data_IF_273449972029
#
_entry.id   IF_273449972029
#
_cell.length_a   1.000
_cell.length_b   1.000
_cell.length_c   1.000
_cell.angle_alpha   90.00
_cell.angle_beta   90.00
_cell.angle_gamma   90.00
#
_symmetry.space_group_name_H-M   'P 1'
#
loop_
_entity.id
_entity.type
_entity.pdbx_description
1 polymer ?
#
# COMPACT_ATOMS: atom_id res chain seq x y z
N UNK A 1 -22.83 -30.75 -71.68
CA UNK A 1 -22.31 -30.39 -70.49
C UNK A 1 -23.61 -30.58 -69.67
N UNK A 2 -23.69 -30.94 -68.47
CA UNK A 2 -24.77 -31.47 -67.05
C UNK A 2 -24.23 -30.05 -66.20
N UNK A 3 -24.13 -29.14 -65.31
CA UNK A 3 -24.10 -28.54 -64.42
C UNK A 3 -25.08 -28.83 -63.69
N UNK A 4 -24.70 -29.70 -62.47
CA UNK A 4 -25.37 -29.64 -61.02
C UNK A 4 -25.46 -28.45 -60.52
N UNK A 5 -26.40 -27.59 -59.92
CA UNK A 5 -26.12 -26.68 -59.00
C UNK A 5 -26.24 -26.75 -57.77
N UNK A 6 -25.93 -27.40 -56.75
CA UNK A 6 -26.28 -27.55 -55.19
C UNK A 6 -26.74 -26.32 -54.94
N UNK A 7 -28.03 -25.97 -54.83
CA UNK A 7 -28.74 -25.01 -53.83
C UNK A 7 -28.68 -25.47 -52.23
N UNK A 8 -27.87 -25.44 -51.33
CA UNK A 8 -28.14 -25.89 -49.87
C UNK A 8 -29.31 -24.57 -49.74
N UNK A 9 -30.69 -25.15 -49.38
CA UNK A 9 -31.43 -23.91 -48.81
C UNK A 9 -31.75 -23.36 -47.80
N UNK A 10 -31.44 -21.81 -47.66
CA UNK A 10 -31.20 -21.44 -46.74
C UNK A 10 -32.87 -21.08 -46.84
N UNK A 11 -33.37 -21.05 -45.10
CA UNK A 11 -34.75 -21.09 -44.85
C UNK A 11 -34.56 -19.69 -44.00
N UNK A 12 -35.20 -18.59 -44.75
CA UNK A 12 -35.88 -17.28 -44.05
C UNK A 12 -37.23 -17.03 -44.04
N UNK A 13 -37.23 -17.22 -42.61
CA UNK A 13 -38.86 -16.96 -41.73
C UNK A 13 -38.87 -15.35 -42.15
N UNK A 14 -40.13 -15.21 -42.46
CA UNK A 14 -40.32 -13.20 -42.32
C UNK A 14 -39.03 -12.93 -43.44
N UNK A 15 -38.69 -13.41 -43.65
CA UNK A 15 -37.52 -12.27 -44.68
C UNK A 15 -37.45 -13.15 -46.15
N UNK A 16 -37.10 -12.54 -47.55
CA UNK A 16 -36.66 -12.89 -48.46
C UNK A 16 -35.25 -12.55 -48.96
N UNK A 17 -34.47 -12.24 -47.89
CA UNK A 17 -32.78 -12.24 -47.73
C UNK A 17 -32.10 -12.59 -46.81
N UNK A 18 -32.42 -13.96 -46.70
CA UNK A 18 -32.39 -14.51 -46.13
C UNK A 18 -30.27 -14.29 -45.38
N UNK A 19 -29.92 -14.56 -44.21
CA UNK A 19 -28.23 -13.75 -44.10
C UNK A 19 -27.45 -15.23 -44.51
N UNK A 20 -26.72 -14.66 -45.79
CA UNK A 20 -25.42 -15.79 -46.38
C UNK A 20 -24.88 -16.77 -45.84
N UNK A 21 -24.84 -16.48 -44.39
CA UNK A 21 -23.79 -16.91 -43.44
C UNK A 21 -24.61 -18.12 -42.62
N UNK A 22 -26.30 -18.00 -42.64
CA UNK A 22 -26.97 -18.77 -41.54
C UNK A 22 -28.10 -19.82 -43.00
N UNK A 23 -28.41 -20.61 -41.99
CA UNK A 23 -28.92 -22.05 -41.71
C UNK A 23 -30.54 -21.82 -41.95
N UNK A 24 -30.80 -20.59 -40.76
CA UNK A 24 -31.97 -20.24 -40.41
C UNK A 24 -32.01 -18.78 -40.36
N UNK A 25 -32.71 -18.44 -40.80
CA UNK A 25 -32.84 -16.61 -40.50
C UNK A 25 -34.48 -16.23 -40.12
N UNK A 26 -34.54 -15.80 -38.91
CA UNK A 26 -35.19 -15.24 -38.78
C UNK A 26 -35.48 -13.92 -38.77
N UNK A 27 -36.70 -13.20 -39.46
CA UNK A 27 -36.71 -11.26 -39.20
C UNK A 27 -37.49 -11.09 -39.11
N UNK A 28 -37.46 -9.50 -38.57
CA UNK A 28 -38.75 -8.78 -38.57
C UNK A 28 -38.90 -8.47 -39.70
N UNK A 29 -38.80 -8.55 -40.99
CA UNK A 29 -38.85 -8.12 -42.29
C UNK A 29 -38.26 -8.45 -43.38
N UNK A 30 -39.08 -8.54 -44.22
CA UNK A 30 -38.51 -9.03 -46.02
C UNK A 30 -37.34 -8.79 -45.97
N UNK A 31 -36.70 -7.66 -45.67
CA UNK A 31 -35.82 -6.99 -45.80
C UNK A 31 -34.64 -6.34 -44.87
N UNK A 32 -33.77 -7.30 -44.27
CA UNK A 32 -33.14 -7.17 -43.02
C UNK A 32 -32.33 -5.96 -43.52
N UNK A 33 -31.57 -5.41 -44.40
CA UNK A 33 -30.81 -4.52 -44.50
C UNK A 33 -31.20 -3.22 -45.01
N UNK A 34 -32.38 -2.74 -44.90
CA UNK A 34 -33.40 -1.94 -45.41
C UNK A 34 -33.26 -0.94 -44.16
N UNK A 35 -32.17 0.53 -44.25
CA UNK A 35 -32.14 1.62 -42.80
C UNK A 35 -32.91 2.37 -42.60
N UNK A 36 -34.43 2.16 -43.59
CA UNK A 36 -35.30 3.51 -43.33
C UNK A 36 -36.32 2.89 -41.76
N UNK A 37 -36.35 1.77 -41.37
CA UNK A 37 -36.82 1.39 -39.89
C UNK A 37 -35.10 1.23 -38.68
N UNK A 38 -35.28 1.34 -37.87
CA UNK A 38 -33.85 0.38 -37.28
C UNK A 38 -34.98 -0.81 -36.33
N UNK A 39 -34.19 -1.89 -36.45
CA UNK A 39 -34.46 -2.56 -36.05
C UNK A 39 -34.75 -3.38 -34.41
N UNK A 40 -36.16 -2.96 -34.04
CA UNK A 40 -36.15 -3.18 -32.39
C UNK A 40 -37.18 -4.09 -32.35
N UNK A 41 -36.45 -5.04 -31.35
CA UNK A 41 -37.47 -6.22 -30.53
C UNK A 41 -37.20 -7.24 -31.44
N UNK A 42 -35.82 -7.84 -32.26
CA UNK A 42 -35.95 -9.04 -32.72
C UNK A 42 -35.20 -10.44 -31.73
N UNK A 43 -35.75 -11.76 -31.62
CA UNK A 43 -35.01 -13.11 -31.08
C UNK A 43 -35.64 -13.58 -31.56
N UNK A 44 -35.53 -15.36 -31.15
CA UNK A 44 -36.06 -16.65 -31.23
C UNK A 44 -36.98 -16.83 -29.89
N UNK A 45 -37.90 -17.65 -29.62
CA UNK A 45 -38.28 -17.96 -28.08
C UNK A 45 -38.21 -19.68 -29.32
N UNK A 46 -37.33 -20.30 -28.60
CA UNK A 46 -36.84 -22.10 -28.09
C UNK A 46 -38.36 -22.17 -27.08
N UNK A 47 -38.23 -23.26 -27.65
CA UNK A 47 -39.35 -24.81 -26.55
C UNK A 47 -39.15 -24.56 -25.28
N UNK A 48 -40.50 -24.16 -24.51
CA UNK A 48 -39.85 -23.71 -23.11
C UNK A 48 -40.58 -25.05 -22.13
N UNK A 49 -39.86 -25.76 -21.24
CA UNK A 49 -40.31 -26.67 -20.32
C UNK A 49 -39.72 -26.62 -18.98
N UNK A 50 -40.51 -27.13 -18.14
CA UNK A 50 -40.00 -26.82 -16.64
C UNK A 50 -39.09 -28.37 -16.84
N UNK A 51 -38.70 -28.65 -15.62
CA UNK A 51 -37.39 -29.87 -15.25
C UNK A 51 -37.88 -30.89 -15.53
N UNK A 52 -39.35 -31.24 -15.18
CA UNK A 52 -40.24 -32.04 -15.54
C UNK A 52 -40.72 -32.87 -16.77
N UNK A 53 -40.71 -31.63 -17.87
CA UNK A 53 -41.54 -31.51 -19.26
C UNK A 53 -40.01 -32.10 -19.85
N UNK A 54 -38.99 -31.17 -19.58
CA UNK A 54 -37.76 -31.60 -20.26
C UNK A 54 -37.36 -33.06 -20.29
N UNK A 55 -37.49 -33.94 -19.16
CA UNK A 55 -36.94 -35.13 -18.34
C UNK A 55 -37.91 -36.36 -19.55
N UNK A 56 -38.88 -35.94 -19.68
CA UNK A 56 -39.78 -36.53 -20.46
C UNK A 56 -39.24 -37.04 -22.35
N UNK A 57 -38.93 -35.76 -22.43
CA UNK A 57 -37.72 -35.86 -23.59
C UNK A 57 -36.88 -36.93 -23.86
N UNK A 58 -36.57 -37.48 -24.85
CA UNK A 58 -36.13 -38.38 -24.55
C UNK A 58 -35.18 -38.96 -25.85
N UNK A 59 -34.44 -37.72 -25.59
CA UNK A 59 -32.92 -37.52 -27.49
C UNK A 59 -32.28 -38.82 -27.28
N UNK A 60 -32.02 -38.76 -28.35
CA UNK A 60 -30.28 -39.74 -28.71
C UNK A 60 -29.19 -39.27 -29.29
N UNK A 61 -28.59 -39.56 -30.10
CA UNK A 61 -27.39 -39.54 -31.07
C UNK A 61 -27.72 -38.10 -31.96
N UNK A 62 -29.12 -38.36 -32.51
CA UNK A 62 -29.61 -37.44 -33.39
C UNK A 62 -30.29 -36.67 -33.05
N UNK A 63 -30.57 -36.05 -31.88
CA UNK A 63 -31.01 -35.10 -31.36
C UNK A 63 -29.66 -34.12 -30.65
N UNK A 64 -28.32 -33.93 -30.88
CA UNK A 64 -27.39 -34.17 -29.99
C UNK A 64 -27.54 -32.22 -30.84
N UNK A 65 -27.46 -31.28 -29.86
CA UNK A 65 -27.60 -30.06 -29.85
C UNK A 65 -29.29 -29.74 -29.93
N UNK A 66 -29.60 -30.54 -29.33
CA UNK A 66 -31.38 -30.35 -29.13
C UNK A 66 -31.50 -28.79 -28.06
N UNK A 67 -31.73 -27.75 -28.06
CA UNK A 67 -31.74 -26.76 -27.24
C UNK A 67 -33.15 -26.40 -26.83
N UNK A 68 -33.36 -26.45 -25.26
CA UNK A 68 -34.70 -25.91 -24.89
C UNK A 68 -34.38 -24.53 -24.12
N UNK A 69 -35.44 -23.65 -23.42
CA UNK A 69 -35.09 -22.90 -22.52
C UNK A 69 -36.42 -23.96 -21.51
N UNK A 70 -35.73 -24.14 -20.00
CA UNK A 70 -35.64 -25.02 -19.03
C UNK A 70 -36.61 -23.97 -18.05
N UNK A 71 -37.75 -23.58 -17.98
CA UNK A 71 -38.62 -22.68 -16.96
C UNK A 71 -38.07 -22.94 -15.68
N UNK A 72 -37.97 -24.13 -15.30
CA UNK A 72 -37.90 -24.29 -13.96
C UNK A 72 -36.44 -24.05 -13.23
N UNK A 73 -35.58 -24.00 -14.38
CA UNK A 73 -33.90 -23.69 -14.15
C UNK A 73 -33.62 -21.85 -14.25
N UNK A 74 -34.43 -21.40 -14.96
CA UNK A 74 -34.24 -20.21 -16.18
C UNK A 74 -32.67 -20.17 -17.05
N UNK A 75 -32.74 -21.55 -17.96
CA UNK A 75 -31.71 -21.84 -18.48
C UNK A 75 -31.77 -22.45 -19.82
N UNK A 76 -30.96 -21.85 -20.63
CA UNK A 76 -30.83 -23.31 -21.81
C UNK A 76 -30.23 -24.49 -21.40
N UNK A 77 -30.71 -25.43 -22.09
CA UNK A 77 -30.83 -26.80 -21.42
C UNK A 77 -30.04 -27.16 -23.14
N UNK A 78 -29.27 -27.82 -23.02
CA UNK A 78 -28.44 -28.36 -24.41
C UNK A 78 -28.14 -29.12 -24.22
N UNK A 79 -28.95 -30.65 -25.27
CA UNK A 79 -28.77 -32.29 -25.49
C UNK A 79 -27.30 -32.50 -25.67
N UNK A 80 -26.07 -33.11 -25.13
CA UNK A 80 -25.53 -33.27 -25.17
C UNK A 80 -25.13 -34.91 -25.18
N UNK A 81 -24.93 -35.54 -26.92
CA UNK A 81 -24.63 -36.94 -27.06
C UNK A 81 -23.02 -37.14 -27.08
N UNK A 82 -22.81 -37.88 -26.28
CA UNK A 82 -21.28 -38.87 -26.18
C UNK A 82 -20.86 -40.21 -27.19
N UNK A 83 -20.29 -39.65 -28.42
CA UNK A 83 -20.42 -40.63 -29.47
C UNK A 83 -19.67 -41.95 -28.92
N UNK A 84 -18.81 -41.78 -28.07
CA UNK A 84 -17.51 -42.62 -27.87
C UNK A 84 -18.00 -43.48 -26.19
N UNK A 85 -19.26 -43.31 -25.60
CA UNK A 85 -19.50 -44.02 -24.81
C UNK A 85 -21.01 -44.09 -24.72
N UNK A 86 -21.63 -43.65 -25.96
CA UNK A 86 -22.89 -44.13 -26.41
C UNK A 86 -23.91 -43.43 -25.48
N UNK A 87 -23.64 -42.19 -24.55
CA UNK A 87 -24.32 -41.78 -23.39
C UNK A 87 -24.54 -40.33 -24.16
N UNK A 88 -25.86 -39.75 -23.55
CA UNK A 88 -26.18 -38.54 -23.67
C UNK A 88 -26.72 -37.48 -22.17
N UNK A 89 -26.08 -36.75 -22.36
CA UNK A 89 -27.14 -35.60 -20.53
C UNK A 89 -27.09 -34.27 -21.47
N UNK A 90 -28.11 -34.05 -20.33
CA UNK A 90 -28.62 -32.45 -20.83
C UNK A 90 -27.53 -31.70 -20.17
N UNK A 91 -27.06 -30.96 -20.57
CA UNK A 91 -25.68 -29.38 -20.14
C UNK A 91 -26.91 -28.31 -20.12
N UNK A 92 -26.61 -27.26 -19.16
CA UNK A 92 -26.81 -26.08 -18.32
C UNK A 92 -25.96 -24.99 -19.45
N UNK A 93 -27.09 -24.19 -20.09
CA UNK A 93 -26.42 -22.94 -20.22
C UNK A 93 -26.91 -21.55 -19.75
N UNK A 94 -26.48 -21.46 -18.47
CA UNK A 94 -26.98 -20.25 -17.69
C UNK A 94 -26.55 -18.65 -18.03
N UNK A 95 -27.21 -17.26 -17.78
CA UNK A 95 -26.77 -16.47 -17.44
C UNK A 95 -25.68 -16.23 -16.19
N UNK A 96 -24.69 -15.56 -16.53
CA UNK A 96 -24.10 -15.75 -14.97
C UNK A 96 -25.46 -15.47 -13.41
N UNK A 97 -25.23 -16.46 -12.99
CA UNK A 97 -26.43 -16.98 -11.15
C UNK A 97 -25.55 -15.88 -10.73
N UNK A 98 -26.32 -15.27 -9.17
CA UNK A 98 -26.11 -15.03 -8.06
C UNK A 98 -25.38 -16.48 -7.56
N UNK A 99 -24.37 -16.07 -6.56
CA UNK A 99 -23.98 -17.33 -5.42
C UNK A 99 -25.38 -17.88 -4.52
N UNK A 100 -24.93 -18.92 -3.92
CA UNK A 100 -25.82 -18.64 -2.56
C UNK A 100 -24.73 -19.12 -1.27
N UNK A 101 -24.53 -18.06 -0.23
CA UNK A 101 -23.76 -18.47 0.96
C UNK A 101 -25.00 -19.09 2.24
N UNK A 102 -24.64 -19.74 2.90
CA UNK A 102 -24.88 -19.84 4.31
C UNK A 102 -24.22 -18.62 5.32
N UNK A 103 -24.63 -17.73 5.73
CA UNK A 103 -23.76 -16.73 6.72
C UNK A 103 -25.31 -16.00 7.66
N UNK A 104 -25.12 -16.50 9.09
CA UNK A 104 -25.94 -15.75 9.93
C UNK A 104 -25.21 -15.40 11.34
N UNK A 105 -24.21 -15.32 10.99
CA UNK A 105 -22.98 -14.17 12.35
C UNK A 105 -22.81 -13.01 12.03
N UNK A 106 -23.10 -12.11 11.85
CA UNK A 106 -22.65 -10.92 12.38
C UNK A 106 -21.28 -10.29 13.23
N UNK A 107 -21.06 -11.20 13.94
CA UNK A 107 -20.03 -10.90 14.83
C UNK A 107 -19.01 -12.12 14.52
N UNK A 108 -18.95 -12.71 13.47
CA UNK A 108 -18.21 -12.64 12.82
C UNK A 108 -17.06 -12.10 11.69
N UNK A 109 -17.77 -10.99 11.16
CA UNK A 109 -17.19 -10.10 10.45
C UNK A 109 -15.93 -9.28 11.14
N UNK A 110 -14.57 -9.06 10.67
CA UNK A 110 -13.66 -8.58 11.43
C UNK A 110 -13.21 -7.14 10.27
N UNK A 111 -12.70 -6.55 11.29
CA UNK A 111 -11.70 -5.54 10.49
C UNK A 111 -10.77 -5.47 10.56
N UNK A 112 -9.56 -6.01 9.73
CA UNK A 112 -8.10 -5.87 9.46
C UNK A 112 -7.51 -4.69 8.85
N UNK A 113 -7.02 -3.69 9.79
CA UNK A 113 -6.15 -2.22 9.60
C UNK A 113 -7.20 -1.32 9.67
N UNK A 114 -6.38 -0.11 9.63
CA UNK A 114 -6.62 1.04 10.06
C UNK A 114 -6.83 2.05 8.95
N UNK A 115 -7.91 2.79 8.52
CA UNK A 115 -8.18 3.09 7.57
C UNK A 115 -7.63 4.52 7.65
N UNK A 116 -6.85 5.25 6.52
CA UNK A 116 -5.99 6.63 6.92
C UNK A 116 -6.36 7.71 5.98
N UNK A 117 -7.12 8.46 6.78
CA UNK A 117 -8.21 9.57 5.91
C UNK A 117 -7.37 10.93 5.07
N UNK A 118 -5.97 10.47 5.38
CA UNK A 118 -4.97 11.07 4.53
C UNK A 118 -4.50 10.65 3.27
N UNK A 119 -5.27 9.43 2.80
CA UNK A 119 -4.93 8.62 1.74
C UNK A 119 -6.25 8.77 0.84
N UNK A 120 -5.85 9.05 -0.62
CA UNK A 120 -6.77 8.81 -1.39
C UNK A 120 -7.69 7.54 -1.31
N UNK A 121 -9.19 7.25 -1.91
CA UNK A 121 -9.43 5.90 -1.96
C UNK A 121 -9.36 5.35 -2.80
N UNK A 122 -9.28 4.33 -3.04
CA UNK A 122 -7.63 3.57 -3.95
C UNK A 122 -6.45 3.86 -3.80
N UNK A 123 -5.69 4.33 -2.97
CA UNK A 123 -4.91 4.31 -2.54
C UNK A 123 -4.04 3.59 -2.04
N UNK A 124 -2.72 3.34 -1.49
CA UNK A 124 -2.13 2.36 -0.48
C UNK A 124 -2.85 1.76 0.66
N UNK A 125 -4.29 1.98 0.68
CA UNK A 125 -5.24 1.91 2.12
C UNK A 125 -5.10 0.26 1.60
N UNK A 126 -4.24 -0.14 3.31
CA UNK A 126 -4.02 -1.59 3.93
C UNK A 126 -5.42 -2.05 4.67
N UNK A 127 -6.48 -1.17 4.42
CA UNK A 127 -7.63 -1.90 5.75
C UNK A 127 -8.51 -2.30 5.19
N UNK A 128 -9.69 -3.81 5.24
CA UNK A 128 -10.18 -4.10 4.88
C UNK A 128 -11.36 -5.17 5.56
N UNK A 129 -12.48 -4.92 4.88
CA UNK A 129 -13.57 -5.89 5.93
C UNK A 129 -13.68 -7.35 5.78
N UNK A 130 -13.28 -8.34 6.44
CA UNK A 130 -12.84 -10.11 6.43
C UNK A 130 -14.67 -10.42 6.42
N UNK A 131 -15.41 -11.16 5.29
CA UNK A 131 -16.45 -11.63 5.82
C UNK A 131 -16.68 -13.24 5.60
N UNK A 132 -16.38 -14.32 6.54
CA UNK A 132 -16.56 -15.21 6.19
C UNK A 132 -17.72 -15.86 6.20
N UNK A 133 -18.03 -16.67 4.98
CA UNK A 133 -19.22 -17.26 4.60
C UNK A 133 -19.15 -18.69 4.24
N UNK A 134 -19.97 -19.40 4.29
CA UNK A 134 -20.32 -20.82 3.78
C UNK A 134 -20.63 -21.22 2.29
N UNK A 135 -20.11 -21.14 1.35
CA UNK A 135 -20.51 -21.52 -0.29
C UNK A 135 -21.24 -22.16 -0.43
N UNK A 136 -22.73 -22.33 -0.76
CA UNK A 136 -23.80 -23.44 -1.07
C UNK A 136 -24.05 -23.24 -2.47
N UNK A 137 -23.71 -22.53 -3.04
CA UNK A 137 -24.11 -22.50 -4.39
C UNK A 137 -23.06 -21.85 -5.11
N UNK A 138 -22.38 -22.08 -6.23
CA UNK A 138 -21.52 -21.09 -7.11
C UNK A 138 -22.37 -20.35 -7.97
N UNK A 139 -21.53 -18.57 -7.71
CA UNK A 139 -22.02 -17.87 -9.18
C UNK A 139 -21.53 -16.56 -8.36
N UNK A 140 -21.84 -15.39 -8.67
CA UNK A 140 -21.90 -14.19 -8.43
C UNK A 140 -21.74 -13.64 -7.45
N UNK A 141 -21.37 -12.44 -6.43
CA UNK A 141 -21.45 -11.70 -5.14
C UNK A 141 -21.40 -10.36 -5.60
N UNK A 142 -21.61 -9.45 -4.55
CA UNK A 142 -21.98 -7.98 -4.82
C UNK A 142 -21.59 -7.87 -3.19
N UNK A 143 -20.85 -7.70 -2.18
CA UNK A 143 -20.94 -7.28 -0.70
C UNK A 143 -20.74 -5.80 -0.43
N UNK A 144 -21.44 -4.86 0.07
CA UNK A 144 -20.84 -3.57 0.22
C UNK A 144 -21.30 -3.44 1.81
N UNK A 145 -20.36 -2.37 2.33
CA UNK A 145 -20.13 -1.91 3.42
C UNK A 145 -20.26 -0.36 3.34
N UNK A 146 -20.68 0.53 4.13
CA UNK A 146 -20.90 1.95 4.83
C UNK A 146 -20.65 2.19 6.18
N UNK A 147 -19.28 2.43 6.40
CA UNK A 147 -18.56 2.99 7.76
C UNK A 147 -18.23 4.32 7.62
N UNK A 148 -19.01 5.35 8.38
CA UNK A 148 -18.45 6.77 8.64
C UNK A 148 -18.20 7.52 7.34
N UNK A 149 -19.13 7.21 6.28
CA UNK A 149 -19.07 7.85 4.91
C UNK A 149 -18.11 7.05 3.83
N UNK A 150 -17.33 6.20 3.92
CA UNK A 150 -16.34 5.25 3.53
C UNK A 150 -17.36 3.95 2.85
N UNK A 151 -17.05 3.55 1.45
CA UNK A 151 -17.71 2.51 1.28
C UNK A 151 -16.65 1.69 0.97
N UNK A 152 -16.99 0.65 1.02
CA UNK A 152 -16.13 -0.44 1.23
C UNK A 152 -17.39 -1.52 -0.01
N UNK A 153 -15.98 -2.15 -1.08
CA UNK A 153 -16.93 -3.26 -1.74
C UNK A 153 -16.17 -4.55 -2.00
N UNK A 154 -16.81 -5.51 -2.11
CA UNK A 154 -16.29 -7.12 -2.92
C UNK A 154 -17.11 -7.69 -3.66
N UNK A 155 -16.79 -7.60 -5.14
CA UNK A 155 -17.80 -8.18 -6.02
C UNK A 155 -16.93 -9.25 -7.06
N UNK A 156 -17.12 -10.54 -7.06
CA UNK A 156 -16.47 -11.65 -7.71
C UNK A 156 -17.65 -12.78 -7.84
N UNK A 157 -16.69 -14.02 -8.21
CA UNK A 157 -17.37 -15.46 -8.39
C UNK A 157 -16.96 -16.12 -7.23
N UNK A 158 -17.98 -16.91 -6.90
CA UNK A 158 -17.11 -18.03 -6.11
C UNK A 158 -17.22 -19.49 -6.97
N UNK A 159 -16.14 -19.85 -7.39
CA UNK A 159 -15.39 -20.98 -7.91
C UNK A 159 -15.83 -22.16 -7.45
N UNK A 160 -15.44 -22.19 -5.68
CA UNK A 160 -15.26 -23.20 -4.77
C UNK A 160 -16.75 -23.51 -3.99
N UNK A 161 -17.35 -24.48 -3.79
CA UNK A 161 -17.96 -24.83 -2.24
C UNK A 161 -17.30 -24.80 -0.96
N UNK A 162 -18.17 -24.44 0.06
CA UNK A 162 -17.68 -24.57 1.28
C UNK A 162 -17.16 -23.14 1.80
N UNK A 163 -16.26 -22.77 3.15
CA UNK A 163 -15.83 -22.05 3.79
C UNK A 163 -15.16 -21.12 2.79
N UNK A 164 -15.52 -19.80 2.73
CA UNK A 164 -14.50 -19.00 2.31
C UNK A 164 -14.37 -17.39 3.11
N UNK A 165 -13.23 -16.88 2.79
CA UNK A 165 -13.17 -15.41 2.98
C UNK A 165 -13.56 -14.05 2.08
N UNK A 166 -14.18 -13.36 1.89
CA UNK A 166 -14.75 -12.26 1.15
C UNK A 166 -13.81 -11.06 1.87
N UNK A 167 -13.29 -10.61 0.64
CA UNK A 167 -12.54 -9.28 1.54
C UNK A 167 -13.10 -8.12 0.58
N UNK A 168 -13.87 -7.42 1.59
CA UNK A 168 -14.09 -5.63 0.70
C UNK A 168 -13.06 -4.18 0.98
N UNK A 169 -12.86 -3.72 0.18
CA UNK A 169 -11.92 -2.76 0.16
C UNK A 169 -12.71 -1.43 0.13
N UNK A 170 -11.60 -0.04 0.76
CA UNK A 170 -12.30 0.47 0.39
C UNK A 170 -12.62 1.48 -0.94
N UNK A 171 -13.64 1.87 -1.61
CA UNK A 171 -14.02 1.68 -3.03
C UNK A 171 -14.34 3.25 -3.01
N UNK A 172 -14.91 4.37 -2.63
CA UNK A 172 -15.09 5.19 -2.52
C UNK A 172 -15.57 6.33 -1.43
N UNK A 173 -15.69 7.74 -1.20
CA UNK A 173 -16.19 7.99 -0.09
C UNK A 173 -15.35 9.02 0.77
N UNK A 174 -15.75 10.13 1.86
CA UNK A 174 -14.54 10.46 2.53
C UNK A 174 -15.36 10.24 3.91
N UNK A 175 -14.12 9.98 5.27
CA UNK A 175 -14.72 10.29 6.36
C UNK A 175 -15.80 11.41 6.56
N UNK A 176 -16.72 11.21 7.23
CA UNK A 176 -17.52 12.26 7.53
C UNK A 176 -17.66 12.82 8.93
N UNK A 177 -17.71 11.47 10.00
CA UNK A 177 -16.96 12.45 11.35
C UNK A 177 -15.31 12.24 11.30
N UNK A 178 -14.79 13.42 12.07
CA UNK A 178 -13.50 13.73 13.04
C UNK A 178 -13.27 12.79 13.72
N UNK A 179 -13.69 11.57 14.16
CA UNK A 179 -13.29 10.23 15.11
C UNK A 179 -12.55 9.31 14.96
N UNK A 180 -11.67 8.88 15.90
CA UNK A 180 -10.72 7.83 15.87
C UNK A 180 -11.52 6.07 15.52
N UNK A 181 -12.29 6.32 16.06
CA UNK A 181 -13.15 4.86 15.70
C UNK A 181 -14.72 5.06 15.48
N UNK A 182 -15.48 4.86 14.14
CA UNK A 182 -16.81 4.66 13.88
C UNK A 182 -17.26 3.52 13.91
N UNK A 183 -18.36 3.53 13.96
CA UNK A 183 -19.54 2.15 13.18
C UNK A 183 -19.97 2.33 12.22
N UNK A 184 -20.41 1.55 11.32
CA UNK A 184 -21.84 0.99 10.29
C UNK A 184 -22.20 -0.15 10.10
N UNK A 185 -22.51 -0.45 8.50
CA UNK A 185 -22.99 -1.65 8.37
C UNK A 185 -22.20 -2.02 7.12
N UNK A 186 -22.34 -3.50 7.12
CA UNK A 186 -21.85 -4.12 6.04
C UNK A 186 -23.39 -5.09 5.16
N UNK A 187 -23.76 -5.17 3.90
CA UNK A 187 -24.11 -6.33 4.01
C UNK A 187 -24.22 -7.28 2.76
N UNK A 188 -24.11 -8.17 2.84
CA UNK A 188 -23.65 -9.53 2.31
C UNK A 188 -24.89 -10.35 1.82
N UNK A 189 -24.81 -10.31 0.33
CA UNK A 189 -26.06 -10.78 -0.56
C UNK A 189 -25.68 -11.28 -1.73
N UNK A 190 -25.74 -12.14 -2.21
CA UNK A 190 -26.55 -13.01 -1.59
C UNK A 190 -26.80 -14.18 -0.64
N UNK A 191 -27.83 -14.65 -0.19
CA UNK A 191 -27.55 -15.22 1.08
C UNK A 191 -28.92 -16.57 0.82
N UNK A 192 -28.69 -17.54 1.41
CA UNK A 192 -29.84 -18.59 1.78
C UNK A 192 -31.02 -18.30 2.80
N UNK A 193 -30.85 -17.50 3.96
CA UNK A 193 -31.71 -16.91 4.65
C UNK A 193 -32.57 -15.72 4.42
N UNK A 194 -31.93 -14.80 3.56
CA UNK A 194 -32.92 -13.37 3.30
C UNK A 194 -32.73 -13.21 2.09
N UNK A 195 -33.25 -14.21 0.86
CA UNK A 195 -33.35 -14.27 -0.55
C UNK A 195 -32.40 -12.96 -1.04
N UNK A 196 -32.67 -12.46 -1.86
CA UNK A 196 -31.97 -12.15 -2.81
C UNK A 196 -31.79 -10.39 -2.06
N UNK A 197 -31.86 -9.81 -1.40
CA UNK A 197 -32.11 -8.97 -0.51
C UNK A 197 -30.33 -8.98 0.58
N UNK A 198 -30.34 -10.34 1.02
CA UNK A 198 -28.84 -10.35 1.54
C UNK A 198 -29.22 -9.82 3.24
N UNK A 199 -28.41 -10.25 3.94
CA UNK A 199 -28.33 -9.85 5.61
C UNK A 199 -27.16 -8.83 5.35
N UNK A 200 -27.64 -7.88 6.70
CA UNK A 200 -27.33 -6.39 7.00
C UNK A 200 -26.30 -6.52 8.32
N UNK A 201 -25.22 -6.43 8.57
CA UNK A 201 -24.46 -6.46 10.06
C UNK A 201 -24.28 -5.09 10.15
N UNK A 202 -24.65 -4.70 11.36
CA UNK A 202 -24.19 -3.38 11.74
C UNK A 202 -23.77 -3.47 12.42
N UNK A 203 -23.31 -2.24 13.13
CA UNK A 203 -22.02 -1.93 14.26
C UNK A 203 -20.78 -2.57 14.12
N UNK A 204 -20.83 -2.54 12.53
CA UNK A 204 -18.86 -3.26 12.31
C UNK A 204 -18.13 -1.95 12.40
N UNK A 205 -17.49 -2.04 13.72
CA UNK A 205 -16.47 -1.20 14.23
C UNK A 205 -15.22 -0.50 12.81
N UNK A 206 -14.61 0.07 12.54
CA UNK A 206 -13.40 0.54 11.86
C UNK A 206 -12.72 1.82 12.05
N UNK A 207 -11.54 1.43 13.03
CA UNK A 207 -10.46 2.48 13.19
C UNK A 207 -10.18 3.33 12.12
N UNK A 208 -9.82 4.84 12.45
CA UNK A 208 -9.46 5.54 11.28
C UNK A 208 -8.24 6.25 11.45
N UNK A 209 -7.44 7.11 10.88
CA UNK A 209 -6.25 7.82 11.54
C UNK A 209 -6.21 8.68 10.69
N UNK A 210 -5.61 9.96 11.19
CA UNK A 210 -5.30 11.26 10.28
C UNK A 210 -3.97 11.77 10.90
N UNK A 211 -2.78 12.24 10.13
CA UNK A 211 -1.68 12.85 10.76
C UNK A 211 -2.06 13.77 11.07
N UNK A 212 -3.06 14.68 11.47
CA UNK A 212 -4.01 15.96 12.01
C UNK A 212 -3.87 15.54 13.49
N UNK A 213 -4.77 14.19 13.70
CA UNK A 213 -5.42 13.24 15.12
C UNK A 213 -4.07 12.53 15.28
N UNK A 214 -2.92 12.74 15.20
CA UNK A 214 -2.09 11.25 15.33
C UNK A 214 -0.41 12.33 16.48
N UNK A 215 -0.02 10.94 17.06
CA UNK A 215 0.71 11.33 17.40
C UNK A 215 2.53 10.81 16.39
N UNK A 216 3.02 11.79 16.19
CA UNK A 216 4.05 10.70 15.10
C UNK A 216 5.26 10.88 16.63
N UNK A 217 5.51 9.19 16.18
CA UNK A 217 6.46 8.53 17.40
C UNK A 217 8.18 8.55 16.72
N UNK A 218 9.06 9.22 17.48
CA UNK A 218 11.00 8.81 16.66
C UNK A 218 11.14 8.36 18.03
N UNK A 219 12.14 7.28 17.69
CA UNK A 219 13.19 6.51 18.54
C UNK A 219 14.10 6.84 18.37
N UNK A 220 14.72 7.62 19.37
CA UNK A 220 16.33 7.81 19.55
C UNK A 220 16.69 6.57 20.32
N UNK A 221 17.33 5.79 19.37
CA UNK A 221 18.04 4.84 19.67
C UNK A 221 19.86 5.35 19.89
N UNK A 222 19.82 4.82 21.36
CA UNK A 222 21.09 5.59 22.55
C UNK A 222 22.49 5.08 21.39
N UNK A 223 23.06 6.31 21.27
CA UNK A 223 24.73 6.43 20.91
C UNK A 223 25.12 5.96 22.23
N UNK A 224 26.33 5.45 22.54
CA UNK A 224 27.19 5.44 23.64
C UNK A 224 28.44 6.42 23.10
N UNK A 225 28.60 7.00 22.31
CA UNK A 225 29.49 8.61 21.45
C UNK A 225 28.62 9.58 22.29
N UNK A 226 29.71 10.93 22.59
CA UNK A 226 29.28 12.16 23.20
C UNK A 226 28.39 12.82 22.06
N UNK A 227 27.24 13.13 22.15
CA UNK A 227 27.20 14.25 21.48
C UNK A 227 26.17 13.75 20.10
N UNK A 228 26.37 12.62 19.61
CA UNK A 228 25.53 11.91 18.28
C UNK A 228 23.80 11.66 18.89
N UNK A 229 23.36 12.09 20.29
CA UNK A 229 22.14 11.57 20.42
C UNK A 229 21.11 12.56 20.39
N UNK A 230 19.79 12.66 20.56
CA UNK A 230 19.54 13.53 20.67
C UNK A 230 18.79 13.80 21.89
N UNK A 231 18.78 12.81 22.65
CA UNK A 231 18.09 12.95 23.92
C UNK A 231 19.23 12.71 24.71
N UNK A 232 20.23 13.76 25.51
CA UNK A 232 21.29 13.26 26.43
C UNK A 232 20.85 12.68 28.22
N UNK A 233 21.40 11.91 28.47
CA UNK A 233 21.97 11.90 30.14
C UNK A 233 23.15 12.55 30.61
N UNK A 234 23.16 13.91 30.28
CA UNK A 234 24.26 14.75 30.92
C UNK A 234 24.54 16.24 30.02
N UNK A 235 25.48 16.68 30.68
CA UNK A 235 25.58 18.27 29.99
C UNK A 235 26.18 18.61 28.56
N UNK A 236 26.20 17.50 27.59
CA UNK A 236 26.27 17.48 25.88
C UNK A 236 25.29 18.07 25.48
N UNK A 237 25.15 19.95 25.34
CA UNK A 237 24.77 21.04 24.36
C UNK A 237 25.56 20.31 22.90
N UNK A 238 24.95 20.02 22.55
CA UNK A 238 25.63 19.59 20.69
C UNK A 238 24.33 19.82 20.23
N UNK A 239 24.41 19.78 18.37
CA UNK A 239 23.68 20.47 17.59
C UNK A 239 22.65 19.22 17.96
N UNK A 240 22.85 17.63 17.95
CA UNK A 240 22.01 17.13 18.16
C UNK A 240 20.63 17.07 18.94
N UNK A 241 21.09 17.33 20.67
CA UNK A 241 20.18 17.45 21.64
C UNK A 241 19.54 18.89 21.28
N UNK A 242 19.62 20.28 20.13
CA UNK A 242 19.03 20.65 19.78
C UNK A 242 18.16 20.80 19.06
N UNK A 243 18.91 20.04 17.82
CA UNK A 243 17.26 19.06 17.09
C UNK A 243 16.23 18.68 18.28
N UNK A 244 16.86 17.83 19.36
CA UNK A 244 16.16 17.23 19.48
C UNK A 244 14.96 17.67 20.76
N UNK A 245 15.79 18.62 20.98
CA UNK A 245 14.46 19.67 21.90
C UNK A 245 13.68 20.52 21.02
N UNK A 246 13.86 20.72 19.12
CA UNK A 246 12.70 21.57 18.34
C UNK A 246 11.93 19.83 18.06
N UNK A 247 12.33 19.15 18.00
CA UNK A 247 11.72 18.13 17.98
C UNK A 247 10.06 17.74 19.05
N UNK A 248 10.80 17.41 20.06
CA UNK A 248 10.22 17.68 21.61
C UNK A 248 9.64 18.78 21.78
N UNK A 249 9.46 20.36 20.92
CA UNK A 249 8.42 21.35 20.87
C UNK A 249 9.17 22.48 21.28
N UNK A 250 10.59 22.16 21.15
CA UNK A 250 11.30 23.60 21.34
C UNK A 250 11.52 24.25 19.88
N UNK A 251 11.62 25.38 20.24
CA UNK A 251 12.33 26.20 18.55
C UNK A 251 13.98 26.32 18.41
N UNK A 252 13.58 26.27 17.19
CA UNK A 252 15.01 26.01 16.51
C UNK A 252 15.05 27.19 15.75
N UNK A 253 16.04 28.56 15.96
CA UNK A 253 15.96 29.59 15.24
C UNK A 253 15.06 30.24 14.67
N UNK A 254 15.05 30.25 12.93
CA UNK A 254 13.09 30.89 12.56
C UNK A 254 12.55 29.37 12.03
N UNK A 255 12.71 28.43 12.38
CA UNK A 255 12.37 27.25 12.09
C UNK A 255 10.08 26.89 12.53
N UNK A 256 9.35 26.80 11.66
CA UNK A 256 8.15 26.67 12.49
C UNK A 256 8.31 25.41 13.81
N UNK A 257 7.66 25.02 14.30
CA UNK A 257 8.05 23.59 15.30
C UNK A 257 7.31 22.62 14.76
N UNK A 258 7.99 21.59 14.90
CA UNK A 258 8.15 20.30 14.34
C UNK A 258 6.98 19.92 14.16
N UNK A 259 6.16 19.82 15.03
CA UNK A 259 4.68 19.17 14.34
C UNK A 259 3.96 19.85 13.67
N UNK A 260 3.99 21.45 13.13
CA UNK A 260 3.71 21.78 11.83
C UNK A 260 4.30 21.26 10.42
N UNK A 261 5.33 20.85 10.49
CA UNK A 261 6.25 20.13 9.73
C UNK A 261 5.02 18.43 9.51
N UNK A 262 5.24 18.26 10.47
CA UNK A 262 4.68 16.84 10.56
C UNK A 262 2.96 16.79 10.25
N UNK A 263 2.47 18.01 10.25
CA UNK A 263 1.18 18.58 10.08
C UNK A 263 0.27 17.29 10.74
N UNK A 264 0.57 16.92 12.25
CA UNK A 264 0.39 16.12 13.49
C UNK A 264 -0.13 16.74 14.60
N UNK A 265 -0.89 15.85 15.29
CA UNK A 265 -1.26 16.75 17.14
C UNK A 265 -0.06 17.05 18.05
N UNK A 266 1.12 15.97 17.67
CA UNK A 266 1.93 15.90 18.29
C UNK A 266 3.01 15.36 17.57
N UNK A 267 4.48 15.31 18.22
CA UNK A 267 5.86 14.90 17.83
C UNK A 267 6.16 14.53 19.64
N UNK A 268 6.46 12.68 19.85
CA UNK A 268 6.63 12.27 20.50
C UNK A 268 7.98 11.49 20.56
N UNK A 269 9.52 12.06 20.74
CA UNK A 269 10.49 11.37 21.21
C UNK A 269 10.78 10.40 22.26
N UNK A 270 11.04 9.25 21.74
CA UNK A 270 11.09 8.34 22.96
C UNK A 270 12.82 7.84 22.90
N UNK A 271 13.05 8.19 23.91
CA UNK A 271 14.52 7.53 23.91
C UNK A 271 14.41 6.15 24.43
N UNK A 272 15.61 5.15 23.86
CA UNK A 272 15.70 3.74 23.75
C UNK A 272 17.25 3.18 23.98
N UNK A 273 17.35 2.93 25.26
CA UNK A 273 18.66 1.96 25.62
C UNK A 273 18.73 1.23 24.58
N UNK A 274 20.50 1.00 24.16
CA UNK A 274 21.15 0.16 23.53
C UNK A 274 22.00 -0.33 24.49
N UNK A 275 22.39 -1.71 24.26
CA UNK A 275 23.29 -2.45 24.88
C UNK A 275 22.91 -4.04 26.01
N UNK A 276 21.90 -3.79 25.78
CA UNK A 276 21.20 -5.49 26.30
C UNK A 276 20.24 -6.20 25.58
N UNK A 277 20.07 -7.73 25.60
CA UNK A 277 19.17 -8.10 24.92
C UNK A 277 18.00 -7.85 24.85
N UNK A 278 17.46 -7.70 26.23
CA UNK A 278 16.33 -7.00 26.30
C UNK A 278 16.29 -5.58 25.91
N UNK A 279 17.00 -4.76 25.08
CA UNK A 279 16.96 -3.55 24.47
C UNK A 279 16.52 -3.84 22.82
N UNK A 280 16.52 -4.74 22.69
CA UNK A 280 16.29 -5.34 21.09
C UNK A 280 14.79 -5.68 21.19
N UNK A 281 14.29 -6.28 22.03
CA UNK A 281 13.04 -6.83 22.54
C UNK A 281 12.41 -5.42 22.67
N UNK A 282 12.51 -4.99 23.53
CA UNK A 282 11.60 -3.33 23.54
C UNK A 282 11.79 -2.65 22.71
N UNK A 283 13.03 -1.92 21.81
CA UNK A 283 13.11 -1.27 20.40
C UNK A 283 12.02 -2.30 19.68
N UNK A 284 11.72 -3.50 19.10
CA UNK A 284 11.24 -4.10 18.23
C UNK A 284 9.65 -4.14 18.85
N UNK A 285 9.48 -4.11 19.87
CA UNK A 285 8.12 -3.54 20.70
C UNK A 285 7.69 -2.14 20.20
N UNK A 286 8.67 -1.11 20.03
CA UNK A 286 8.35 0.51 19.74
C UNK A 286 8.49 0.54 18.24
N UNK A 287 9.31 -0.05 17.82
CA UNK A 287 9.31 0.22 16.35
C UNK A 287 8.16 -0.09 15.24
N UNK A 288 6.86 -0.95 15.75
CA UNK A 288 5.89 -1.27 15.15
C UNK A 288 4.91 -0.03 15.72
N UNK A 289 4.99 1.16 16.34
CA UNK A 289 4.47 2.70 16.27
C UNK A 289 5.30 3.43 15.97
N UNK A 290 6.80 3.76 15.70
CA UNK A 290 7.44 4.16 15.14
C UNK A 290 7.50 4.85 13.89
N UNK A 291 7.60 6.34 13.90
CA UNK A 291 7.52 6.84 12.22
C UNK A 291 8.70 7.29 11.76
N UNK A 292 9.54 7.61 12.65
CA UNK A 292 11.27 7.89 12.01
C UNK A 292 11.81 7.04 13.22
N UNK A 293 13.40 6.78 13.22
CA UNK A 293 14.24 5.91 13.74
C UNK A 293 14.99 6.80 13.86
N UNK A 294 16.22 7.61 14.74
CA UNK A 294 17.31 7.88 15.01
C UNK A 294 18.42 6.58 15.49
N UNK A 295 19.55 6.73 14.66
CA UNK A 295 20.31 5.99 15.83
C UNK A 295 21.62 6.85 16.09
N UNK A 296 21.91 6.82 17.21
CA UNK A 296 23.18 7.79 17.81
C UNK A 296 24.55 6.59 16.89
N UNK A 297 25.69 7.85 16.86
CA UNK A 297 26.97 6.48 16.73
C UNK A 297 27.19 5.91 18.35
N UNK A 298 27.61 4.55 17.95
CA UNK A 298 28.00 3.48 19.09
C UNK A 298 29.02 2.33 18.19
N UNK A 299 29.46 2.31 19.13
CA UNK A 299 30.60 1.10 18.88
C UNK A 299 29.84 -0.22 19.00
N UNK A 300 28.93 -0.45 17.98
CA UNK A 300 27.87 -1.74 18.22
C UNK A 300 29.09 -2.80 18.00
N UNK A 301 28.43 -4.23 19.00
CA UNK A 301 28.89 -5.16 18.68
C UNK A 301 28.74 -5.61 17.21
N UNK A 302 29.17 -7.02 16.61
CA UNK A 302 28.72 -7.57 15.29
C UNK A 302 27.46 -7.98 15.46
N UNK A 303 26.96 -8.79 16.56
CA UNK A 303 25.77 -8.99 16.99
C UNK A 303 24.51 -8.06 16.98
N UNK A 304 25.08 -7.24 17.86
CA UNK A 304 23.68 -6.10 17.85
C UNK A 304 23.82 -5.35 17.33
N UNK A 305 24.71 -4.80 16.16
CA UNK A 305 24.19 -4.00 14.80
C UNK A 305 23.60 -4.88 13.59
N UNK A 306 23.95 -6.31 13.63
CA UNK A 306 23.24 -7.12 12.91
C UNK A 306 21.59 -7.17 13.40
N UNK A 307 21.60 -7.43 14.51
CA UNK A 307 20.14 -7.59 14.97
C UNK A 307 19.15 -6.48 15.16
N UNK A 308 19.59 -4.97 15.03
CA UNK A 308 19.17 -4.14 15.02
C UNK A 308 19.11 -3.97 13.86
N UNK A 309 20.08 -3.80 12.89
CA UNK A 309 20.19 -3.38 10.93
C UNK A 309 18.94 -4.49 10.71
N UNK A 310 18.85 -5.37 10.89
CA UNK A 310 18.05 -6.48 10.17
C UNK A 310 15.90 -5.77 10.69
N UNK A 311 15.94 -5.27 12.12
CA UNK A 311 14.88 -4.62 12.25
C UNK A 311 14.83 -3.94 11.75
N UNK A 312 15.46 -3.31 11.71
CA UNK A 312 15.49 -1.71 10.80
C UNK A 312 15.13 -2.01 8.89
N UNK A 313 15.81 -2.85 8.35
CA UNK A 313 16.10 -3.33 7.23
C UNK A 313 14.26 -3.63 6.45
N UNK A 314 13.89 -4.90 7.81
CA UNK A 314 12.81 -5.60 7.31
C UNK A 314 11.43 -3.99 7.44
N UNK A 315 11.83 -3.10 8.27
CA UNK A 315 10.73 -2.21 8.86
C UNK A 315 10.58 -0.91 7.79
N UNK A 316 11.91 -0.73 7.28
CA UNK A 316 11.75 0.28 5.89
C UNK A 316 11.85 -0.50 4.48
N UNK A 317 11.84 -1.65 4.24
CA UNK A 317 11.93 -2.41 3.19
C UNK A 317 10.18 -2.31 3.19
N UNK A 318 9.36 -2.53 4.50
CA UNK A 318 8.01 -2.64 4.32
C UNK A 318 7.23 -1.32 4.88
N UNK A 319 7.80 -0.19 3.94
CA UNK A 319 7.55 1.11 4.23
C UNK A 319 7.12 1.27 5.19
N UNK A 320 7.77 0.99 6.44
CA UNK A 320 6.82 1.17 7.69
C UNK A 320 7.57 2.53 8.90
N UNK A 321 8.45 3.06 7.50
CA UNK A 321 8.91 4.45 8.30
C UNK A 321 10.19 5.09 7.52
N UNK A 322 11.35 5.78 8.59
CA UNK A 322 12.40 6.63 8.11
C UNK A 322 13.51 6.15 8.80
N UNK A 323 14.71 5.53 8.66
CA UNK A 323 15.63 5.50 9.61
C UNK A 323 16.76 7.07 9.09
N UNK A 324 17.70 7.07 10.05
CA UNK A 324 18.49 8.19 10.52
C UNK A 324 19.82 7.59 11.10
N UNK A 325 20.72 7.75 10.92
CA UNK A 325 22.01 6.75 11.09
C UNK A 325 23.35 7.52 11.10
N UNK A 326 23.56 7.77 12.30
CA UNK A 326 25.02 8.02 12.61
C UNK A 326 26.23 7.59 12.78
N UNK A 327 27.23 7.55 12.60
CA UNK A 327 28.57 6.84 12.61
C UNK A 327 29.93 6.98 12.04
N UNK A 328 30.43 6.84 13.13
CA UNK A 328 32.33 7.09 13.09
C UNK A 328 33.40 6.87 12.25
N UNK A 329 32.82 5.66 12.20
CA UNK A 329 34.08 4.29 11.53
C UNK A 329 33.28 3.20 11.00
N UNK A 330 33.93 2.37 10.87
CA UNK A 330 33.29 0.90 9.98
C UNK A 330 32.96 0.07 11.51
N UNK A 331 33.61 0.14 12.25
CA UNK A 331 32.71 -0.44 13.57
C UNK A 331 31.62 -0.06 14.14
N UNK A 332 30.84 1.50 13.66
CA UNK A 332 30.00 2.11 13.86
C UNK A 332 28.84 1.71 13.12
N UNK A 333 28.98 1.25 11.89
CA UNK A 333 28.63 1.09 10.30
C UNK A 333 28.00 -0.10 10.75
N UNK A 334 27.36 -0.78 11.61
CA UNK A 334 27.04 -2.18 12.04
C UNK A 334 25.13 -2.09 11.58
N UNK A 335 24.63 -0.96 12.11
CA UNK A 335 23.34 -1.03 11.46
C UNK A 335 23.35 -0.80 9.98
N UNK A 336 24.22 0.05 9.34
CA UNK A 336 24.14 0.68 8.52
C UNK A 336 24.39 -0.01 7.05
N UNK A 337 25.52 -1.27 7.54
CA UNK A 337 25.81 -2.52 7.17
C UNK A 337 24.64 -3.73 6.72
N UNK A 338 24.43 -4.43 7.91
CA UNK A 338 23.36 -4.92 7.43
C UNK A 338 22.10 -4.63 6.89
N UNK A 339 21.82 -2.94 6.56
CA UNK A 339 20.66 -2.23 5.79
C UNK A 339 21.52 -2.41 4.57
N UNK A 340 22.65 -2.60 4.58
CA UNK A 340 23.17 -2.28 2.44
C UNK A 340 24.19 -1.67 2.50
N UNK A 341 24.17 0.07 3.64
CA UNK A 341 24.63 0.67 3.43
C UNK A 341 26.22 0.54 4.07
N UNK A 342 27.25 1.42 4.13
CA UNK A 342 28.71 1.16 4.02
C UNK A 342 29.43 2.71 4.87
N UNK A 343 29.62 2.78 6.50
CA UNK A 343 30.31 3.38 6.58
C UNK A 343 31.75 3.23 6.41
N UNK A 344 32.87 3.93 6.20
CA UNK A 344 34.11 3.68 5.89
C UNK A 344 34.89 4.64 6.73
N UNK A 345 36.48 3.98 7.17
CA UNK A 345 37.12 4.81 8.11
C UNK A 345 37.76 5.75 6.86
N UNK A 346 37.38 6.97 7.16
CA UNK A 346 37.93 8.55 6.37
C UNK A 346 39.48 8.48 6.96
N UNK A 347 40.49 8.07 6.42
CA UNK A 347 41.97 9.28 6.93
C UNK A 347 41.88 10.50 6.01
N UNK A 348 40.62 11.40 5.59
CA UNK A 348 41.11 12.19 4.90
C UNK A 348 41.15 13.83 5.85
N UNK A 349 42.07 14.41 5.72
CA UNK A 349 42.90 15.49 6.25
C UNK A 349 41.87 16.79 5.50
N UNK A 350 40.72 16.73 5.75
CA UNK A 350 39.82 17.81 5.60
C UNK A 350 39.77 18.93 6.74
N UNK A 351 38.99 20.25 5.80
CA UNK A 351 38.77 21.22 6.78
C UNK A 351 37.26 21.69 6.92
N UNK A 352 36.77 21.09 5.42
CA UNK A 352 35.26 21.69 5.70
C UNK A 352 34.50 20.48 4.62
N UNK A 353 32.76 20.71 4.86
CA UNK A 353 32.54 19.98 4.14
C UNK A 353 31.50 21.13 3.10
N UNK A 354 30.97 20.61 2.44
CA UNK A 354 29.86 21.72 1.20
C UNK A 354 28.56 20.93 1.00
N UNK A 355 27.79 21.25 1.29
CA UNK A 355 26.28 20.74 1.08
C UNK A 355 25.65 20.80 -0.47
N UNK A 356 25.63 20.12 -1.07
CA UNK A 356 25.14 20.21 -2.42
C UNK A 356 23.62 20.47 -2.76
N UNK A 357 22.97 19.52 -2.28
CA UNK A 357 21.53 18.98 -2.95
C UNK A 357 20.66 19.56 -1.77
N UNK A 358 19.68 20.63 -2.14
CA UNK A 358 18.22 20.80 -1.96
C UNK A 358 17.44 19.78 -1.96
N UNK A 359 16.84 18.78 -0.98
CA UNK A 359 16.19 17.76 -1.06
C UNK A 359 14.98 18.12 -1.79
N UNK A 360 15.10 17.24 -2.61
CA UNK A 360 14.30 17.71 -3.64
C UNK A 360 13.13 18.41 -3.82
N UNK A 361 12.30 19.20 -4.27
CA UNK A 361 11.05 19.43 -4.71
C UNK A 361 9.95 19.29 -3.35
N UNK A 362 9.86 18.85 -2.42
CA UNK A 362 9.09 18.39 -1.80
C UNK A 362 8.22 19.51 -0.55
N UNK A 363 8.74 20.79 -0.65
CA UNK A 363 8.85 22.06 0.05
C UNK A 363 7.57 22.99 -1.48
N UNK A 364 7.32 22.42 -1.99
CA UNK A 364 7.10 23.33 -3.58
C UNK A 364 5.77 23.98 -3.01
N UNK A 365 4.96 23.15 -2.22
CA UNK A 365 3.72 23.76 -1.63
C UNK A 365 4.23 25.01 -0.59
N UNK A 366 3.39 26.38 -1.35
CA UNK A 366 3.30 27.30 -0.75
C UNK A 366 2.42 27.47 0.71
N UNK A 367 2.12 26.38 1.26
CA UNK A 367 1.66 26.39 2.57
C UNK A 367 2.86 25.86 3.95
N UNK A 368 3.44 25.35 3.08
CA UNK A 368 4.70 25.15 4.44
C UNK A 368 5.93 24.86 3.86
N UNK A 369 6.44 25.80 4.11
CA UNK A 369 7.93 26.08 3.13
C UNK A 369 8.98 25.89 3.66
N UNK A 370 10.17 25.38 3.13
CA UNK A 370 11.40 24.69 3.57
C UNK A 370 11.94 25.36 5.24
N UNK A 371 12.19 24.58 6.14
CA UNK A 371 12.92 24.89 7.26
C UNK A 371 13.98 26.17 7.25
N UNK A 372 15.42 25.77 6.09
CA UNK A 372 16.14 26.67 5.48
C UNK A 372 16.33 26.33 4.36
N UNK A 373 17.17 26.92 3.43
CA UNK A 373 16.81 26.55 2.34
C UNK A 373 18.80 26.36 2.30
N UNK A 374 19.36 25.03 2.48
CA UNK A 374 20.77 24.35 2.75
C UNK A 374 21.64 24.53 1.74
N UNK A 375 21.74 25.23 0.35
CA UNK A 375 22.25 25.22 -0.77
C UNK A 375 23.67 26.07 -0.16
N UNK A 376 24.94 25.83 -0.66
CA UNK A 376 26.03 26.37 -0.46
C UNK A 376 26.38 26.55 1.06
N UNK A 377 25.90 25.82 2.19
CA UNK A 377 26.00 25.39 3.36
C UNK A 377 27.33 25.00 3.16
N UNK A 378 28.17 25.40 4.36
CA UNK A 378 29.63 24.53 4.59
C UNK A 378 29.58 24.68 6.12
N UNK A 379 30.37 22.94 6.24
CA UNK A 379 29.99 22.15 7.83
C UNK A 379 31.72 22.50 7.82
N UNK A 380 31.77 22.69 9.54
CA UNK A 380 32.61 22.03 10.07
C UNK A 380 32.94 20.75 10.30
N UNK A 381 34.18 20.35 10.17
CA UNK A 381 35.35 18.80 10.43
C UNK A 381 36.53 18.76 10.76
N UNK A 382 36.39 17.65 11.67
CA UNK A 382 37.33 17.03 12.16
C UNK A 382 38.81 16.29 11.42
N UNK A 383 39.82 16.73 11.47
CA UNK A 383 40.49 16.02 10.50
C UNK A 383 40.72 14.97 10.38
N UNK A 384 40.77 13.71 11.44
CA UNK A 384 40.86 12.61 11.60
C UNK A 384 39.88 11.46 12.22
N UNK A 385 39.76 10.15 11.69
CA UNK A 385 38.40 9.34 11.92
C UNK A 385 37.30 9.64 11.55
N UNK A 386 36.94 9.62 10.35
CA UNK A 386 35.23 10.42 9.85
C UNK A 386 35.15 9.38 8.80
N UNK A 387 33.56 9.07 9.32
CA UNK A 387 32.15 8.41 9.05
C UNK A 387 32.88 8.41 7.25
N UNK A 388 33.24 8.21 6.26
CA UNK A 388 32.70 8.07 4.67
C UNK A 388 31.93 7.11 4.15
N UNK A 389 30.89 7.91 3.77
CA UNK A 389 29.60 6.77 2.93
C UNK A 389 29.65 6.35 1.85
N UNK A 390 29.37 5.11 1.58
CA UNK A 390 29.59 4.24 0.46
C UNK A 390 27.78 3.79 0.12
N UNK A 391 27.61 3.75 -1.06
CA UNK A 391 26.44 3.44 -1.38
C UNK A 391 26.16 3.52 -2.59
N UNK A 392 25.54 1.97 -3.06
CA UNK A 392 25.24 2.06 -4.68
C UNK A 392 23.48 2.57 -4.71
N UNK A 393 22.80 3.04 -3.80
CA UNK A 393 21.35 3.43 -4.15
C UNK A 393 21.19 4.63 -3.07
N UNK A 394 20.63 5.28 -4.01
CA UNK A 394 20.48 7.11 -3.11
C UNK A 394 21.45 8.36 -3.52
N UNK A 395 21.63 9.06 -3.15
CA UNK A 395 22.13 10.49 -3.33
C UNK A 395 23.02 10.85 -2.34
N UNK A 396 24.14 11.44 -2.32
CA UNK A 396 25.07 12.27 -1.70
C UNK A 396 24.39 13.71 -1.80
N UNK A 397 24.54 13.81 -0.24
CA UNK A 397 23.70 15.32 0.40
C UNK A 397 24.94 16.29 0.40
N UNK A 398 25.74 15.65 1.16
CA UNK A 398 27.03 16.65 0.94
C UNK A 398 28.35 15.76 0.83
N UNK A 399 29.33 16.60 0.86
CA UNK A 399 30.89 15.56 0.40
C UNK A 399 31.91 16.68 1.30
N UNK A 400 33.32 15.98 1.38
CA UNK A 400 34.20 16.86 1.91
C UNK A 400 34.96 17.63 0.81
N UNK A 401 35.04 18.78 0.45
CA UNK A 401 35.74 19.77 -0.24
C UNK A 401 37.31 19.62 0.18
N UNK A 402 37.84 19.07 -0.85
CA UNK A 402 38.99 18.92 -0.40
C UNK A 402 40.43 19.45 -0.22
N UNK A 403 41.38 19.38 0.54
CA UNK A 403 42.95 19.86 0.60
C UNK A 403 43.19 18.68 -0.82
N UNK A 404 44.88 18.38 -0.09
CA UNK A 404 45.31 17.04 -1.13
C UNK A 404 44.96 15.64 -1.73
N UNK A 405 43.66 14.92 -0.91
CA UNK A 405 43.35 13.79 -1.30
C UNK A 405 41.92 13.82 -1.15
N UNK A 406 41.09 12.88 -2.15
CA UNK A 406 40.33 12.57 -2.62
C UNK A 406 39.17 12.87 -1.56
N UNK A 407 38.04 13.89 -2.06
CA UNK A 407 36.45 14.55 -1.62
C UNK A 407 35.49 12.54 -1.47
N UNK A 408 35.13 12.63 -0.55
CA UNK A 408 34.48 11.70 -0.20
C UNK A 408 33.18 12.28 0.62
N UNK A 409 31.74 11.71 0.19
CA UNK A 409 30.48 11.39 1.04
C UNK A 409 30.60 11.64 2.76
N UNK A 410 29.91 12.55 3.01
CA UNK A 410 29.87 12.69 4.44
C UNK A 410 28.05 12.30 4.82
N UNK A 411 27.77 12.77 4.44
CA UNK A 411 25.62 12.89 4.15
C UNK A 411 25.58 11.95 2.35
N UNK A 412 24.61 11.01 2.95
CA UNK A 412 24.13 10.37 2.41
C UNK A 412 22.40 10.18 2.48
N UNK A 413 21.67 10.15 1.59
CA UNK A 413 19.94 10.05 1.57
C UNK A 413 19.62 9.05 -0.06
N UNK A 414 18.85 8.11 0.84
CA UNK A 414 17.93 7.43 -0.08
C UNK A 414 17.28 7.37 0.34
N UNK A 415 15.92 8.46 -0.40
CA UNK A 415 14.67 8.82 0.26
C UNK A 415 13.58 8.02 -0.68
N UNK A 416 13.88 7.50 -1.51
CA UNK A 416 13.50 6.07 -1.39
C UNK A 416 13.01 5.03 -0.43
N UNK A 417 14.34 4.44 -0.07
CA UNK A 417 14.08 3.65 1.04
C UNK A 417 13.76 4.49 2.44
N UNK A 418 14.12 5.97 2.41
CA UNK A 418 13.80 6.58 3.64
C UNK A 418 15.23 5.87 4.81
N UNK A 419 16.13 6.09 4.27
CA UNK A 419 17.47 6.11 4.82
C UNK A 419 18.21 7.79 4.94
N UNK A 420 18.76 7.80 5.84
CA UNK A 420 19.59 8.73 5.73
C UNK A 420 21.19 8.65 6.62
N UNK A 421 21.84 8.78 6.39
CA UNK A 421 23.22 8.46 6.79
C UNK A 421 24.13 9.51 7.08
N UNK A 422 24.54 9.68 8.36
CA UNK A 422 25.56 11.12 8.68
C UNK A 422 27.00 9.96 8.92
N UNK A 423 28.12 10.51 8.70
CA UNK A 423 29.28 10.61 9.36
C UNK A 423 29.55 11.24 10.85
N UNK A 424 30.38 10.62 11.41
CA UNK A 424 30.68 11.06 12.64
C UNK A 424 31.41 12.87 12.91
N UNK A 425 31.15 13.03 13.78
CA UNK A 425 32.00 15.25 14.51
C UNK A 425 31.53 15.54 12.82
N UNK A 426 30.58 15.26 12.06
CA UNK A 426 30.42 16.51 11.02
C UNK A 426 29.35 17.07 12.07
N UNK A 427 29.86 18.39 11.92
CA UNK A 427 29.21 19.72 12.88
C UNK A 427 29.57 19.71 14.53
N UNK A 428 30.19 18.49 14.62
CA UNK A 428 30.36 18.46 16.14
C UNK A 428 31.93 19.71 16.32
N UNK A 429 31.86 20.37 17.41
CA UNK A 429 32.61 21.50 17.65
C UNK A 429 33.63 21.08 18.38
N UNK A 430 33.98 19.90 18.12
CA UNK A 430 35.30 19.18 19.08
C UNK A 430 36.55 19.87 17.88
N UNK A 431 37.20 21.24 18.38
CA UNK A 431 38.31 21.43 17.26
C UNK A 431 38.42 22.43 16.84
N UNK A 432 37.88 22.29 15.24
CA UNK A 432 37.84 22.42 13.93
C UNK A 432 37.08 23.95 13.28
N UNK A 433 36.11 23.87 13.73
CA UNK A 433 34.62 24.50 13.12
C UNK A 433 34.19 25.70 13.88
N UNK A 434 33.84 26.56 13.05
CA UNK A 434 33.68 27.75 13.45
C UNK A 434 31.77 27.69 14.09
N UNK A 435 31.27 29.04 15.07
CA UNK A 435 29.91 28.76 15.21
C UNK A 435 29.26 28.97 14.00
N UNK A 436 29.32 29.58 13.17
CA UNK A 436 28.59 29.36 11.64
C UNK A 436 28.35 27.95 11.02
N UNK A 437 29.17 27.60 10.88
CA UNK A 437 29.81 26.00 10.19
C UNK A 437 28.62 24.95 11.19
N UNK A 438 28.35 25.28 12.24
CA UNK A 438 28.00 24.72 13.57
C UNK A 438 26.26 24.74 13.23
N UNK A 439 26.18 26.15 13.10
CA UNK A 439 24.49 26.62 13.02
C UNK A 439 23.83 25.78 11.61
N UNK A 440 24.60 25.91 10.31
CA UNK A 440 24.73 25.32 9.28
C UNK A 440 24.04 23.95 9.17
N UNK A 441 25.12 23.40 9.94
CA UNK A 441 24.68 21.49 10.54
C UNK A 441 23.80 21.66 11.04
N UNK A 442 22.78 22.78 11.92
CA UNK A 442 21.62 22.27 12.79
C UNK A 442 20.21 22.41 11.98
N UNK A 443 20.66 23.52 11.10
CA UNK A 443 19.73 24.39 10.21
C UNK A 443 19.42 22.80 9.47
N UNK A 444 20.32 22.00 8.57
CA UNK A 444 20.48 21.23 7.93
C UNK A 444 19.79 19.48 8.03
N UNK A 445 20.44 19.21 9.20
CA UNK A 445 19.53 18.58 10.34
C UNK A 445 18.12 19.05 10.43
N UNK A 446 17.86 20.05 10.64
CA UNK A 446 16.22 20.37 10.93
C UNK A 446 15.61 20.40 9.49
N UNK A 447 16.29 20.83 8.24
CA UNK A 447 15.62 20.78 7.14
C UNK A 447 15.48 18.82 6.87
N UNK A 448 16.35 17.97 7.26
CA UNK A 448 15.88 16.55 7.00
C UNK A 448 14.80 15.92 7.53
N UNK A 449 15.05 16.52 9.12
CA UNK A 449 14.41 16.03 9.91
C UNK A 449 12.65 16.83 9.65
N UNK A 450 12.16 17.94 8.90
CA UNK A 450 11.26 18.77 8.49
C UNK A 450 10.93 18.22 7.16
N UNK A 451 11.83 17.04 6.55
CA UNK A 451 11.25 16.81 5.22
C UNK A 451 10.74 14.96 5.56
N UNK A 452 11.62 14.25 6.65
CA UNK A 452 11.35 13.06 7.37
C UNK A 452 9.76 13.10 7.80
N UNK A 453 9.60 13.89 8.82
CA UNK A 453 8.11 14.49 9.83
C UNK A 453 7.27 14.34 8.71
N UNK A 454 7.71 14.91 7.39
CA UNK A 454 5.80 15.14 6.35
C UNK A 454 6.15 13.96 5.60
N UNK A 455 6.93 13.17 5.34
CA UNK A 455 7.18 11.93 4.92
C UNK A 455 6.65 11.10 5.48
N UNK A 456 6.99 10.82 6.52
CA UNK A 456 6.77 9.49 7.61
C UNK A 456 5.81 9.17 7.71
N UNK A 457 4.98 7.71 7.38
CA UNK A 457 3.84 7.36 7.83
C UNK A 457 3.00 7.53 9.67
N UNK A 458 1.92 7.69 9.02
CA UNK A 458 1.49 8.12 10.78
C UNK A 458 1.24 6.31 10.93
N UNK A 459 0.97 6.31 12.77
CA UNK A 459 0.37 4.78 12.78
C UNK A 459 -0.36 4.95 13.80
#
# INVERSE_FOLDING_TARGET
MLFSVAVFGQVGINTGNPNSKSGLHVSERNDPASTSAPDRYSGVIVPRYTTGERANINPAATENGLTIYNVTSNCYNIWNWNAQTSTGAWAESCGQKPASVDFTNCAAVKVEGVYNSDLLVGGNQTVRIVVPVNVTALGTYSYSGLINGVTFKAEGTFVNLGAQNVYLYPSSGTPTVASTTATGSVTIAPTNAAGAAGITCSNISLKFISRASSTMIILNLQGDQNGSNLLGPGTNTGVYTTVGSWLNGGAYSTALAAKTYAGTAAVSLINVPAGNAGDITRFNNLLKRASIVWVGAREWTASQGTAYGNLLKDWVAAKQGIVMITGDKDEEGGIAQAMGYYIENGDAQASSATGYTVLPEVFNNTAIPTPFNPSGYTFGWSSSNAGLISSNAGVEIAELTAGSSAGGTVMFGDTTNGVFIFGDKFGEGSSNGTAAQRNNFGNYLVDIFAWSLKNAPVK
#
